data_IF_729655981717
#
_entry.id   IF_729655981717
#
_cell.length_a   1.000
_cell.length_b   1.000
_cell.length_c   1.000
_cell.angle_alpha   90.00
_cell.angle_beta   90.00
_cell.angle_gamma   90.00
#
_symmetry.space_group_name_H-M   'P 1'
#
loop_
_entity.id
_entity.type
_entity.pdbx_description
1 polymer ?
#
# COMPACT_ATOMS: atom_id res chain seq x y z
N UNK A 1 18.59 3.19 -7.75
CA UNK A 1 17.31 3.08 -6.91
C UNK A 1 16.53 3.71 -7.91
N UNK A 2 15.08 3.17 -7.88
CA UNK A 2 13.72 3.83 -8.80
C UNK A 2 12.98 3.38 -7.32
N UNK A 3 12.18 4.31 -7.59
CA UNK A 3 10.99 4.42 -7.04
C UNK A 3 9.48 4.92 -7.31
N UNK A 4 8.54 4.47 -7.25
CA UNK A 4 7.34 5.06 -7.46
C UNK A 4 5.96 5.21 -6.61
N UNK A 5 5.43 5.91 -6.35
CA UNK A 5 4.85 6.57 -5.34
C UNK A 5 2.94 5.99 -6.06
N UNK A 6 2.16 5.05 -5.20
CA UNK A 6 0.85 4.85 -5.85
C UNK A 6 -0.16 5.27 -5.20
N UNK A 7 -0.20 5.71 -4.01
CA UNK A 7 -0.94 6.75 -3.05
C UNK A 7 -2.15 5.72 -2.66
N UNK A 8 -3.31 5.26 -2.88
CA UNK A 8 -4.50 4.78 -2.99
C UNK A 8 -4.99 4.00 -4.05
N UNK A 9 -4.13 4.21 -5.53
CA UNK A 9 -4.50 3.66 -6.28
C UNK A 9 -4.01 2.05 -6.47
N UNK A 10 -3.74 1.62 -5.63
CA UNK A 10 -3.35 0.07 -5.33
C UNK A 10 -3.19 -0.47 -3.89
N UNK A 11 -4.35 -0.55 -3.58
CA UNK A 11 -4.71 -1.00 -2.32
C UNK A 11 -5.28 -2.30 -2.54
N UNK A 12 -4.56 -3.21 -0.82
CA UNK A 12 -5.18 -4.56 -1.33
C UNK A 12 -6.08 -4.97 -0.56
N UNK A 13 -7.03 -4.17 0.53
CA UNK A 13 -8.42 -4.36 0.68
C UNK A 13 -9.09 -3.10 -0.12
N UNK A 14 -10.44 -3.07 0.90
CA UNK A 14 -11.17 -2.28 0.43
C UNK A 14 -11.10 -0.36 1.37
N UNK A 15 -10.25 -0.65 1.87
CA UNK A 15 -9.91 0.33 3.01
C UNK A 15 -8.93 1.47 2.64
N UNK A 16 -10.02 2.45 1.68
CA UNK A 16 -9.36 3.80 1.19
C UNK A 16 -9.75 4.94 2.18
N UNK A 17 -9.22 6.13 1.92
CA UNK A 17 -9.56 7.15 3.02
C UNK A 17 -11.40 7.42 2.65
N UNK A 18 -11.57 7.77 4.57
CA UNK A 18 -13.20 7.88 4.39
C UNK A 18 -13.96 6.26 4.47
N UNK A 19 -13.47 5.06 4.39
CA UNK A 19 -13.61 3.88 4.88
C UNK A 19 -13.37 3.48 6.61
N UNK A 20 -14.98 2.90 6.79
CA UNK A 20 -14.45 2.55 8.08
C UNK A 20 -13.95 0.98 8.12
N UNK A 21 -12.80 0.95 8.61
CA UNK A 21 -11.71 -0.39 9.13
C UNK A 21 -11.18 0.12 10.10
N UNK A 22 -10.71 -1.28 10.54
CA UNK A 22 -10.01 -1.36 11.60
C UNK A 22 -8.09 -0.38 11.27
N UNK A 23 -7.84 -0.77 12.79
CA UNK A 23 -6.14 0.27 12.07
C UNK A 23 -5.39 -0.74 11.57
N UNK A 24 -5.37 -1.79 11.74
CA UNK A 24 -4.93 -3.24 10.97
C UNK A 24 -5.14 -3.19 9.65
N UNK A 25 -6.19 -2.76 9.32
CA UNK A 25 -7.41 -3.45 8.18
C UNK A 25 -6.28 -2.18 7.10
N UNK A 26 -6.53 -0.90 7.55
CA UNK A 26 -5.70 0.80 7.19
C UNK A 26 -3.89 -0.06 6.73
N UNK A 27 -3.37 -0.45 8.02
CA UNK A 27 -2.33 -0.62 7.94
C UNK A 27 -1.18 -1.69 6.88
N UNK A 28 -2.49 -2.58 6.35
CA UNK A 28 -1.98 -3.57 5.28
C UNK A 28 -2.17 -2.39 3.80
N UNK A 29 -2.58 -1.14 3.77
CA UNK A 29 -2.44 -0.68 2.23
C UNK A 29 -1.03 0.68 2.87
N UNK A 30 -1.07 0.54 4.45
CA UNK A 30 0.32 1.62 4.14
C UNK A 30 1.47 1.34 4.13
N UNK A 31 1.78 0.52 3.00
CA UNK A 31 3.24 -0.34 2.71
C UNK A 31 4.30 -0.14 1.69
N UNK A 32 5.56 -0.33 1.62
CA UNK A 32 6.14 -0.25 0.73
C UNK A 32 6.41 -1.56 0.27
N UNK A 33 6.86 -1.56 -1.02
CA UNK A 33 7.47 -2.91 -1.68
C UNK A 33 8.61 -2.37 -2.51
N UNK A 34 9.83 -4.29 -1.91
CA UNK A 34 11.03 -3.56 -2.63
C UNK A 34 10.87 -4.75 -3.74
N UNK A 35 11.19 -4.50 -4.64
CA UNK A 35 11.47 -5.55 -6.15
C UNK A 35 13.03 -5.46 -6.29
N UNK A 36 13.34 -6.68 -6.37
CA UNK A 36 14.66 -6.94 -6.85
C UNK A 36 15.35 -7.32 -8.41
N UNK A 37 15.26 -6.13 -8.67
CA UNK A 37 15.28 -6.36 -10.33
C UNK A 37 16.70 -7.26 -10.73
N UNK A 38 17.52 -7.66 -10.11
CA UNK A 38 19.12 -8.36 -10.30
C UNK A 38 19.71 -8.99 -9.09
N UNK A 39 20.24 -10.12 -9.46
CA UNK A 39 21.18 -10.52 -8.44
C UNK A 39 22.47 -10.46 -8.68
#
# INVERSE_FOLDING_TARGET
LTGKGYGESQLVNRCSDGVKCSEEEHQMNRRSEFIVTAL
#
